data_IF_667247399073
#
_entry.id   IF_667247399073
#
_cell.length_a   1.000
_cell.length_b   1.000
_cell.length_c   1.000
_cell.angle_alpha   90.00
_cell.angle_beta   90.00
_cell.angle_gamma   90.00
#
_symmetry.space_group_name_H-M   'P 1'
#
loop_
_entity.id
_entity.type
_entity.pdbx_description
1 polymer ?
#
# COMPACT_ATOMS: atom_id res chain seq x y z
N UNK A 1 8.29 15.80 13.69
CA UNK A 1 7.11 15.70 13.37
C UNK A 1 6.87 14.80 12.29
N UNK A 2 5.74 14.70 12.50
CA UNK A 2 4.98 13.80 11.92
C UNK A 2 4.52 14.25 10.87
N UNK A 3 5.04 15.09 9.88
CA UNK A 3 4.71 14.64 8.92
C UNK A 3 5.69 13.76 7.55
N UNK A 4 5.92 13.37 8.46
CA UNK A 4 6.56 12.96 7.03
C UNK A 4 6.14 11.23 7.08
N UNK A 5 5.21 10.93 7.68
CA UNK A 5 4.39 9.61 7.72
C UNK A 5 3.24 9.80 6.30
N UNK A 6 3.42 10.39 5.39
CA UNK A 6 2.76 10.38 4.17
C UNK A 6 3.22 9.21 3.47
N UNK A 7 4.41 8.83 3.24
CA UNK A 7 4.82 7.85 2.45
C UNK A 7 4.79 6.54 3.17
N UNK A 8 4.01 6.64 4.03
CA UNK A 8 4.15 4.77 4.84
C UNK A 8 3.55 3.68 3.93
N UNK A 9 2.56 3.97 3.47
CA UNK A 9 1.52 3.36 2.77
C UNK A 9 2.65 2.75 0.94
N UNK A 10 2.86 3.52 0.79
CA UNK A 10 3.80 3.36 -0.42
C UNK A 10 5.17 2.51 -0.39
N UNK A 11 5.62 3.16 0.72
CA UNK A 11 6.73 2.37 1.61
C UNK A 11 7.01 0.86 1.88
N UNK A 12 5.69 0.71 2.45
CA UNK A 12 5.07 -1.13 3.46
C UNK A 12 4.90 -1.39 1.71
N UNK A 13 4.36 -1.10 0.77
CA UNK A 13 4.00 -1.87 -0.54
C UNK A 13 5.56 -2.20 -1.04
N UNK A 14 6.20 -1.27 -1.23
CA UNK A 14 7.34 -1.82 -2.06
C UNK A 14 8.39 -2.50 -0.94
N UNK A 15 8.12 -2.75 -0.05
CA UNK A 15 8.69 -3.86 0.98
C UNK A 15 8.44 -5.34 0.69
N UNK A 16 6.85 -4.75 0.30
CA UNK A 16 6.61 -6.28 0.16
C UNK A 16 6.59 -6.78 -1.04
N UNK A 17 6.36 -5.10 -2.02
CA UNK A 17 7.56 -6.17 -3.42
C UNK A 17 8.45 -6.82 -3.69
N UNK A 18 9.63 -6.52 -2.57
CA UNK A 18 11.17 -6.40 -2.71
C UNK A 18 10.51 -7.82 -2.28
N UNK A 19 10.03 -8.45 -1.16
CA UNK A 19 10.36 -9.80 -0.55
C UNK A 19 9.25 -10.65 -2.09
N UNK A 20 8.67 -10.08 -2.91
CA UNK A 20 7.99 -10.81 -3.83
C UNK A 20 8.54 -10.74 -4.88
N UNK A 21 9.99 -11.49 -4.98
CA UNK A 21 10.96 -11.61 -5.69
C UNK A 21 11.25 -10.37 -6.22
N UNK A 22 11.72 -9.00 -6.08
CA UNK A 22 11.85 -7.92 -6.83
C UNK A 22 10.37 -7.45 -7.58
N UNK A 23 9.56 -7.60 -7.01
CA UNK A 23 8.24 -7.69 -8.26
C UNK A 23 8.87 -5.99 -8.62
N UNK A 24 8.34 -5.71 -9.49
CA UNK A 24 8.18 -3.97 -10.06
C UNK A 24 7.02 -3.37 -10.44
N UNK A 25 6.64 -2.46 -10.42
CA UNK A 25 5.39 -1.73 -10.91
C UNK A 25 4.52 -2.18 -11.81
N UNK A 26 5.26 -2.43 -13.00
CA UNK A 26 5.01 -2.95 -14.15
C UNK A 26 4.06 -3.94 -13.75
N UNK A 27 4.59 -5.27 -13.51
CA UNK A 27 4.37 -6.55 -13.31
C UNK A 27 3.30 -6.55 -12.18
N UNK A 28 3.09 -5.69 -10.89
CA UNK A 28 2.41 -5.38 -10.38
C UNK A 28 0.88 -4.64 -11.19
N UNK A 29 1.28 -4.18 -11.76
CA UNK A 29 -0.40 -3.38 -12.40
C UNK A 29 -0.73 -4.35 -13.31
N UNK A 30 -0.04 -5.67 -13.94
CA UNK A 30 -0.58 -6.34 -15.16
C UNK A 30 -1.57 -7.14 -13.55
N UNK A 31 -1.24 -7.77 -12.43
CA UNK A 31 -1.90 -8.53 -11.48
C UNK A 31 -3.06 -7.75 -11.06
N UNK A 32 -2.81 -6.05 -10.97
CA UNK A 32 -4.23 -5.87 -10.55
C UNK A 32 -5.32 -4.84 -12.02
N UNK A 33 -4.74 -5.30 -13.28
CA UNK A 33 -5.46 -4.71 -14.65
C UNK A 33 -4.84 -3.13 -14.13
N UNK A 34 -3.92 -2.69 -13.92
CA UNK A 34 -3.73 -1.28 -13.84
C UNK A 34 -2.53 -0.71 -15.17
N UNK A 35 -2.93 0.02 -15.69
CA UNK A 35 -1.60 0.37 -16.06
C UNK A 35 -0.09 1.13 -15.72
N UNK A 36 0.89 0.70 -16.01
CA UNK A 36 2.13 1.27 -15.79
C UNK A 36 1.97 2.25 -14.88
N UNK A 37 1.49 3.46 -15.94
CA UNK A 37 1.71 4.99 -15.40
C UNK A 37 0.66 5.25 -14.38
N UNK A 38 -0.52 4.42 -14.04
CA UNK A 38 -1.32 4.74 -13.34
C UNK A 38 -0.69 3.88 -12.04
N UNK A 39 -0.11 3.13 -11.89
CA UNK A 39 0.47 2.80 -10.64
C UNK A 39 1.61 3.08 -10.27
N UNK A 40 2.06 3.48 -11.50
CA UNK A 40 3.27 4.80 -10.74
C UNK A 40 2.73 6.01 -10.18
N UNK A 41 1.93 6.28 -10.78
CA UNK A 41 1.26 7.75 -10.36
C UNK A 41 1.11 7.66 -8.86
N UNK A 42 0.27 6.47 -8.63
CA UNK A 42 -0.43 5.93 -7.35
C UNK A 42 0.68 5.94 -6.15
N UNK A 43 1.68 5.26 -6.23
CA UNK A 43 2.87 5.11 -5.80
C UNK A 43 4.04 6.59 -5.81
N UNK A 44 3.57 7.63 -6.52
CA UNK A 44 4.61 8.64 -6.61
C UNK A 44 3.88 9.39 -5.69
N UNK A 45 2.41 9.81 -5.58
CA UNK A 45 2.01 10.68 -4.73
C UNK A 45 0.83 10.00 -3.63
N UNK A 46 1.54 8.50 -3.56
CA UNK A 46 0.87 8.20 -2.17
C UNK A 46 -0.33 8.33 -2.17
N UNK A 47 -1.24 8.06 -3.21
CA UNK A 47 -2.47 8.63 -3.33
C UNK A 47 -3.46 6.70 -3.74
N UNK A 48 -3.54 6.28 -2.49
CA UNK A 48 -4.59 5.04 -2.06
C UNK A 48 -5.54 5.34 -1.39
N UNK A 49 -6.74 4.71 -1.83
CA UNK A 49 -7.83 4.69 -1.41
C UNK A 49 -8.07 2.89 -1.18
N UNK A 50 -8.98 2.69 -0.16
CA UNK A 50 -8.66 1.52 0.57
C UNK A 50 -8.63 0.32 -0.22
N UNK A 51 -9.63 0.71 -1.67
CA UNK A 51 -9.88 -0.54 -2.22
C UNK A 51 -8.30 -0.40 -2.98
N UNK A 52 -7.65 0.24 -3.53
CA UNK A 52 -6.78 0.25 -4.05
C UNK A 52 -5.48 -0.59 -3.05
N UNK A 53 -5.48 -0.49 -1.99
CA UNK A 53 -4.40 -0.70 -0.91
C UNK A 53 -4.59 -2.25 -0.81
N UNK A 54 -6.05 -2.47 -0.65
CA UNK A 54 -6.48 -3.78 -0.30
C UNK A 54 -6.25 -5.17 -1.78
N UNK A 55 -6.69 -4.20 -2.67
CA UNK A 55 -6.46 -4.64 -4.44
C UNK A 55 -4.74 -5.36 -4.60
N UNK A 56 -3.87 -3.72 -4.08
CA UNK A 56 -2.53 -4.27 -4.39
C UNK A 56 -1.79 -5.12 -2.95
N UNK A 57 -2.44 -5.05 -1.77
CA UNK A 57 -2.04 -6.58 -1.12
C UNK A 57 -2.28 -7.70 -1.54
N UNK A 58 -3.51 -7.99 -2.04
CA UNK A 58 -3.88 -9.50 -2.17
C UNK A 58 -3.06 -9.28 -3.04
N UNK A 59 -2.63 -8.64 -3.97
CA UNK A 59 -2.06 -9.36 -5.33
C UNK A 59 -0.49 -10.05 -4.61
N UNK A 60 -0.13 -9.29 -4.02
CA UNK A 60 1.07 -9.38 -3.16
C UNK A 60 1.07 -10.69 -2.30
N UNK A 61 0.10 -10.79 -1.87
CA UNK A 61 -0.29 -11.93 -0.81
C UNK A 61 -0.45 -11.59 0.46
N UNK A 62 -0.81 -10.39 0.86
CA UNK A 62 -0.75 -10.12 2.27
C UNK A 62 -2.24 -9.27 2.14
N UNK A 63 -2.57 -9.58 3.38
CA UNK A 63 -3.93 -9.25 3.77
C UNK A 63 -3.89 -7.84 4.34
N UNK A 64 -4.76 -7.21 4.70
CA UNK A 64 -4.66 -5.69 5.21
C UNK A 64 -5.44 -5.41 6.56
N UNK A 65 -4.51 -4.59 7.80
CA UNK A 65 -5.58 -4.89 8.63
C UNK A 65 -5.74 -2.95 9.29
N UNK A 66 -6.94 -2.57 9.21
CA UNK A 66 -6.56 -1.14 9.86
C UNK A 66 -7.72 -0.87 10.73
N UNK A 67 -7.12 -0.30 11.82
CA UNK A 67 -7.25 -0.13 13.24
C UNK A 67 -7.04 1.20 13.25
N UNK A 68 -7.95 1.82 14.77
CA UNK A 68 -8.05 3.11 15.05
C UNK A 68 -7.70 2.70 16.52
N UNK A 69 -7.17 3.44 17.29
CA UNK A 69 -6.77 3.12 18.27
C UNK A 69 -7.27 4.61 19.70
N UNK A 70 -8.02 4.21 20.31
CA UNK A 70 -8.37 5.38 21.17
C UNK A 70 -7.32 5.67 21.62
N UNK A 71 -7.05 7.06 22.26
CA UNK A 71 -6.00 7.65 22.82
C UNK A 71 -6.40 7.74 24.22
N UNK A 72 -7.37 7.57 24.30
CA UNK A 72 -7.76 7.58 25.74
C UNK A 72 -7.57 6.64 26.52
N UNK A 73 -8.17 5.85 26.07
CA UNK A 73 -8.21 4.60 26.76
C UNK A 73 -7.70 2.99 25.80
N UNK A 74 -7.04 3.34 24.26
CA UNK A 74 -6.12 2.39 24.27
C UNK A 74 -7.06 1.55 23.79
N UNK A 75 -8.58 1.27 23.01
CA UNK A 75 -9.31 0.72 22.91
C UNK A 75 -9.05 0.35 20.95
N UNK A 76 -9.09 -0.82 20.42
CA UNK A 76 -9.16 -0.98 19.15
C UNK A 76 -9.98 -0.94 18.38
N UNK A 77 -10.48 -0.55 17.29
CA UNK A 77 -11.95 -1.25 16.65
C UNK A 77 -11.59 -1.24 15.19
#
# INVERSE_FOLDING_TARGET
>A
MAEHNTNIIAEKLRIAMVKNNDMKLSQLGKLIDCSASNISNKFKRNNFCESDFRQIAEALGYDVEITLISKETGERI
#
